data_IF_982444337937
#
_entry.id   IF_982444337937
#
_cell.length_a   1.000
_cell.length_b   1.000
_cell.length_c   1.000
_cell.angle_alpha   90.00
_cell.angle_beta   90.00
_cell.angle_gamma   90.00
#
_symmetry.space_group_name_H-M   'P 1'
#
loop_
_entity.id
_entity.type
_entity.pdbx_description
1 polymer ?
#
# COMPACT_ATOMS: atom_id res chain seq x y z
N UNK A 1 16.30 6.63 3.52
CA UNK A 1 15.66 5.99 4.74
C UNK A 1 15.25 6.94 5.40
N UNK A 2 14.44 6.66 6.07
CA UNK A 2 13.64 7.71 7.33
C UNK A 2 14.32 7.51 8.33
N UNK A 3 15.91 7.30 8.61
CA UNK A 3 16.72 6.48 9.55
C UNK A 3 16.16 5.07 10.39
N UNK A 4 15.37 4.49 9.76
CA UNK A 4 15.04 2.95 9.70
C UNK A 4 16.82 1.93 9.09
N UNK A 5 17.20 1.42 9.72
CA UNK A 5 18.21 0.91 9.21
C UNK A 5 18.63 -0.33 8.31
N UNK A 6 19.07 0.10 7.25
CA UNK A 6 18.72 -0.72 6.21
C UNK A 6 18.75 -2.65 6.17
N UNK A 7 19.74 -2.93 6.98
CA UNK A 7 19.35 -4.34 7.51
C UNK A 7 18.07 -4.69 8.05
N UNK A 8 17.92 -3.86 8.85
CA UNK A 8 16.42 -4.42 9.38
C UNK A 8 15.03 -3.82 8.36
N UNK A 9 14.61 -2.88 7.57
CA UNK A 9 14.41 -2.88 6.58
C UNK A 9 13.95 -4.24 5.54
N UNK A 10 15.34 -4.24 4.93
CA UNK A 10 15.37 -5.86 3.89
C UNK A 10 14.89 -6.74 5.08
N UNK A 11 15.12 -7.15 5.99
CA UNK A 11 14.32 -8.42 6.79
C UNK A 11 13.21 -8.09 6.94
N UNK A 12 12.54 -6.59 6.98
CA UNK A 12 10.77 -6.86 7.18
C UNK A 12 10.81 -5.32 6.93
N UNK A 13 9.82 -4.83 5.86
CA UNK A 13 9.37 -3.49 5.45
C UNK A 13 8.44 -3.10 6.04
N UNK A 14 7.83 -4.06 6.66
CA UNK A 14 7.14 -3.03 8.06
C UNK A 14 7.78 -2.64 9.22
N UNK A 15 9.01 -2.49 9.41
CA UNK A 15 9.96 -1.67 10.42
C UNK A 15 9.77 -0.47 9.77
N UNK A 16 9.74 -0.03 8.57
CA UNK A 16 9.87 1.46 8.21
C UNK A 16 8.24 2.09 8.68
N UNK A 17 6.91 1.29 8.80
CA UNK A 17 5.28 1.99 8.78
C UNK A 17 5.85 3.12 10.26
N UNK A 18 5.93 2.88 11.18
CA UNK A 18 6.12 3.82 12.14
C UNK A 18 7.00 5.22 12.12
N UNK A 19 7.86 5.04 11.60
CA UNK A 19 8.87 6.36 11.01
C UNK A 19 7.93 6.81 9.71
N UNK A 20 7.62 5.90 8.57
CA UNK A 20 6.53 6.64 7.54
C UNK A 20 5.19 7.08 8.17
N UNK A 21 4.68 6.68 9.33
CA UNK A 21 3.31 7.42 9.97
C UNK A 21 4.11 9.13 10.58
N UNK A 22 5.34 9.09 11.28
CA UNK A 22 5.85 10.13 12.06
C UNK A 22 6.29 11.20 10.65
N UNK A 23 6.70 10.89 10.22
CA UNK A 23 6.59 11.51 8.31
C UNK A 23 5.63 12.14 7.51
N UNK A 24 4.22 11.13 7.57
CA UNK A 24 3.56 11.61 6.60
C UNK A 24 2.26 12.97 7.87
N UNK A 25 2.73 12.31 8.82
CA UNK A 25 1.89 13.44 9.70
C UNK A 25 2.30 14.73 10.11
N UNK A 26 3.62 15.09 9.64
CA UNK A 26 4.27 16.62 9.66
C UNK A 26 4.30 17.18 8.57
N UNK A 27 3.98 16.49 7.30
CA UNK A 27 3.86 17.11 5.87
C UNK A 27 2.71 18.19 6.24
N UNK A 28 2.92 19.34 5.40
CA UNK A 28 2.35 20.02 5.15
C UNK A 28 1.28 19.53 4.57
N UNK A 29 0.47 19.17 4.12
CA UNK A 29 -0.23 18.49 2.76
C UNK A 29 -1.13 19.72 2.60
N UNK A 30 -1.93 20.49 2.80
CA UNK A 30 -2.05 21.80 2.16
C UNK A 30 -1.45 23.24 1.28
N UNK A 31 -0.07 22.22 1.34
CA UNK A 31 0.88 23.29 0.70
C UNK A 31 1.50 22.49 -0.03
N UNK A 32 0.82 21.63 -0.43
CA UNK A 32 1.29 20.35 -1.69
C UNK A 32 1.32 21.00 -2.78
N UNK A 33 1.85 21.10 -4.04
CA UNK A 33 1.50 21.20 -5.23
C UNK A 33 1.66 19.68 -6.30
N UNK A 34 1.03 19.52 -7.55
CA UNK A 34 0.53 18.58 -7.63
C UNK A 34 1.95 17.57 -7.79
N UNK A 35 3.06 17.81 -8.13
CA UNK A 35 4.18 16.86 -8.24
C UNK A 35 4.29 16.27 -6.36
N UNK A 36 4.32 17.11 -5.31
CA UNK A 36 4.50 16.20 -4.37
C UNK A 36 3.84 15.54 -3.76
N UNK A 37 2.16 15.47 -4.39
CA UNK A 37 1.39 14.91 -4.10
C UNK A 37 1.40 13.07 -5.10
N UNK A 38 2.22 13.41 -6.30
CA UNK A 38 2.58 12.62 -7.20
C UNK A 38 3.81 11.60 -6.58
N UNK A 39 4.78 12.59 -6.14
CA UNK A 39 5.81 12.00 -4.95
C UNK A 39 5.53 11.19 -4.20
N UNK A 40 4.83 11.25 -3.24
CA UNK A 40 4.55 10.59 -1.96
C UNK A 40 3.15 9.42 -2.65
N UNK A 41 2.50 9.81 -3.34
CA UNK A 41 1.99 8.51 -4.19
C UNK A 41 2.40 7.31 -4.55
N UNK A 42 3.72 7.74 -5.14
CA UNK A 42 4.43 7.09 -5.90
C UNK A 42 5.62 6.39 -4.66
N UNK A 43 5.77 6.74 -3.43
CA UNK A 43 5.96 6.59 -2.05
C UNK A 43 5.72 5.67 -1.59
N UNK A 44 4.51 6.03 -1.25
CA UNK A 44 3.70 5.09 -0.49
C UNK A 44 3.25 3.85 -1.48
N UNK A 45 3.05 4.00 -2.88
CA UNK A 45 2.51 2.80 -3.67
C UNK A 45 3.90 1.61 -3.68
N UNK A 46 5.34 2.34 -3.44
CA UNK A 46 6.17 1.33 -3.44
C UNK A 46 5.99 0.89 -2.12
N UNK A 47 5.74 1.79 -1.09
CA UNK A 47 6.21 0.44 0.20
C UNK A 47 4.95 0.10 0.76
N UNK A 48 4.17 -0.12 0.35
CA UNK A 48 2.83 -0.59 0.29
C UNK A 48 3.19 -2.25 -0.43
N UNK A 49 3.90 -1.98 -2.02
CA UNK A 49 3.79 -3.17 -2.75
C UNK A 49 4.91 -3.82 -1.99
N UNK A 50 6.18 -3.49 -1.81
CA UNK A 50 7.20 -4.19 -1.35
C UNK A 50 6.95 -4.73 0.17
N UNK A 51 5.72 -4.22 0.99
CA UNK A 51 5.64 -4.88 2.27
C UNK A 51 4.69 -5.96 1.87
N UNK A 52 3.45 -5.77 0.96
CA UNK A 52 2.47 -6.86 0.39
C UNK A 52 3.51 -8.14 -0.38
N UNK A 53 4.55 -7.73 -1.15
CA UNK A 53 5.57 -8.86 -1.62
C UNK A 53 6.16 -9.47 -0.85
N UNK A 54 7.25 -8.77 0.40
CA UNK A 54 7.74 -9.66 0.87
C UNK A 54 7.18 -10.27 2.25
N UNK A 55 5.83 -9.76 2.97
CA UNK A 55 5.83 -10.57 3.77
C UNK A 55 4.46 -11.62 3.51
N UNK A 56 3.38 -11.22 2.77
CA UNK A 56 2.83 -12.13 1.94
C UNK A 56 3.32 -13.10 0.75
N UNK A 57 4.31 -12.76 -0.09
CA UNK A 57 4.44 -13.57 -1.08
C UNK A 57 3.65 -13.12 -2.19
N UNK A 58 3.36 -12.14 -2.13
CA UNK A 58 2.51 -11.27 -3.80
C UNK A 58 3.17 -11.12 -4.20
N UNK A 59 2.39 -10.82 -5.49
CA UNK A 59 3.56 -10.91 -6.99
C UNK A 59 2.77 -9.86 -7.70
N UNK A 60 3.60 -9.08 -8.05
CA UNK A 60 3.06 -8.01 -9.52
C UNK A 60 2.58 -8.72 -10.84
N UNK A 61 1.36 -8.54 -10.87
CA UNK A 61 0.55 -8.88 -12.45
C UNK A 61 0.51 -7.65 -12.74
N UNK A 62 -0.20 -8.01 -14.11
CA UNK A 62 -0.75 -6.94 -15.52
C UNK A 62 -2.36 -7.41 -15.44
N UNK A 63 -3.08 -6.51 -14.99
CA UNK A 63 -4.30 -6.71 -15.54
C UNK A 63 -4.86 -5.83 -16.45
N UNK A 64 -6.11 -6.64 -17.23
CA UNK A 64 -6.32 -5.95 -18.26
C UNK A 64 -7.62 -4.76 -17.54
N UNK A 65 -7.40 -4.07 -18.48
CA UNK A 65 -8.23 -2.18 -17.71
C UNK A 65 -9.30 -1.81 -19.03
N UNK A 66 -9.51 -2.05 -19.64
CA UNK A 66 -10.46 -1.65 -21.02
C UNK A 66 -10.43 -0.39 -21.06
N UNK A 67 -11.14 0.13 -19.82
CA UNK A 67 -11.58 1.58 -19.58
C UNK A 67 -10.59 2.70 -19.30
N UNK A 68 -9.55 1.58 -18.53
CA UNK A 68 -8.21 2.36 -18.28
C UNK A 68 -7.10 3.24 -19.14
N UNK A 69 -6.53 4.29 -19.11
CA UNK A 69 -6.16 5.44 -20.75
C UNK A 69 -4.38 4.36 -21.19
N UNK A 70 -4.31 3.28 -20.76
CA UNK A 70 -3.69 2.30 -21.11
C UNK A 70 -3.52 1.33 -21.11
N UNK A 71 -5.51 0.44 -21.21
CA UNK A 71 -6.05 -0.80 -21.58
C UNK A 71 -5.30 -1.53 -20.48
N UNK A 72 -4.29 -1.60 -19.53
CA UNK A 72 -4.08 -2.65 -18.67
C UNK A 72 -3.23 -1.71 -17.38
N UNK A 73 -3.32 -2.78 -16.24
CA UNK A 73 -3.21 -1.52 -14.72
C UNK A 73 -2.26 -3.00 -14.28
N UNK A 74 -1.12 -2.62 -13.35
CA UNK A 74 -0.26 -3.31 -12.53
C UNK A 74 -1.24 -3.31 -11.12
N UNK A 75 -0.96 -4.63 -10.74
CA UNK A 75 -2.09 -5.09 -9.26
C UNK A 75 -0.52 -6.02 -8.73
N UNK A 76 -1.40 -6.15 -7.53
CA UNK A 76 -0.36 -6.71 -6.55
C UNK A 76 -1.67 -8.26 -6.56
N UNK A 77 -1.13 -9.36 -7.07
CA UNK A 77 -1.79 -10.70 -6.54
C UNK A 77 -1.33 -11.62 -5.22
N UNK A 78 -2.31 -11.92 -4.42
CA UNK A 78 -1.72 -12.73 -3.78
C UNK A 78 -2.59 -13.69 -3.43
N UNK A 79 -2.68 -14.96 -2.75
CA UNK A 79 -3.27 -16.23 -2.25
C UNK A 79 -4.11 -15.93 -0.77
N UNK A 80 -5.22 -15.31 -0.93
CA UNK A 80 -6.31 -14.88 0.03
C UNK A 80 -6.08 -16.32 1.04
N UNK A 81 -6.56 -16.03 2.39
CA UNK A 81 -6.75 -17.09 3.25
C UNK A 81 -7.96 -17.68 3.19
N UNK A 82 -8.62 -17.94 1.87
CA UNK A 82 -9.60 -18.68 1.40
C UNK A 82 -8.92 -19.25 0.26
N UNK A 83 -8.11 -19.09 0.24
CA UNK A 83 -7.46 -20.17 -1.03
C UNK A 83 -7.83 -19.82 -2.36
N UNK A 84 -8.10 -18.37 -2.43
CA UNK A 84 -8.62 -18.12 -3.47
C UNK A 84 -7.17 -16.67 -3.93
N UNK A 85 -6.99 -16.87 -5.45
CA UNK A 85 -6.02 -15.41 -5.25
C UNK A 85 -6.97 -14.15 -5.85
N UNK A 86 -6.74 -13.29 -4.59
CA UNK A 86 -6.98 -11.54 -4.85
C UNK A 86 -5.99 -10.96 -5.42
N UNK A 87 -6.62 -9.44 -5.97
CA UNK A 87 -6.02 -8.61 -6.70
C UNK A 87 -6.52 -7.31 -6.19
N UNK A 88 -5.28 -6.53 -5.65
CA UNK A 88 -4.92 -5.23 -5.20
C UNK A 88 -4.51 -4.02 -6.45
N UNK A 89 -4.83 -2.60 -6.69
CA UNK A 89 -4.00 -2.15 -7.29
C UNK A 89 -3.72 -1.43 -5.73
N UNK A 90 -1.92 -1.20 -6.02
CA UNK A 90 -1.95 -0.46 -4.68
C UNK A 90 -1.81 0.81 -4.84
N UNK A 91 -1.88 1.68 -6.37
CA UNK A 91 -1.71 2.83 -6.38
C UNK A 91 -3.50 3.77 -5.91
N UNK A 92 -4.62 2.58 -6.76
CA UNK A 92 -5.49 2.91 -6.04
C UNK A 92 -5.95 2.87 -4.43
N UNK A 93 -5.35 1.97 -3.49
CA UNK A 93 -5.37 2.11 -2.13
C UNK A 93 -4.93 3.61 -1.98
N UNK A 94 -3.22 3.45 -2.04
CA UNK A 94 -3.23 5.19 -1.75
C UNK A 94 -4.09 6.16 -1.74
N UNK A 95 -4.05 6.13 -3.05
CA UNK A 95 -5.00 7.37 -3.72
C UNK A 95 -6.63 7.27 -2.50
N UNK A 96 -7.35 6.15 -1.70
CA UNK A 96 -8.16 6.62 -1.17
C UNK A 96 -7.90 6.72 0.09
N UNK A 97 -6.31 6.51 0.54
CA UNK A 97 -6.22 6.95 2.04
C UNK A 97 -5.84 8.95 2.08
N UNK A 98 -5.18 9.07 0.41
CA UNK A 98 -5.32 10.77 0.09
C UNK A 98 -7.31 11.56 0.25
N UNK A 99 -8.20 10.70 0.30
CA UNK A 99 -9.39 10.97 -0.03
C UNK A 99 -9.72 11.32 1.58
N UNK A 100 -8.94 10.63 2.53
CA UNK A 100 -9.64 10.36 4.04
C UNK A 100 -8.39 10.96 5.08
N UNK A 101 -7.95 12.11 4.65
CA UNK A 101 -6.64 12.75 5.70
C UNK A 101 -7.28 12.65 7.46
N UNK A 102 -6.67 12.58 8.56
CA UNK A 102 -4.71 12.48 7.85
C UNK A 102 -4.50 11.07 7.30
N UNK A 103 -3.37 10.58 6.64
CA UNK A 103 -2.91 9.46 5.97
C UNK A 103 -2.67 8.59 7.24
N UNK A 104 -3.01 7.33 7.44
CA UNK A 104 -2.56 6.54 8.43
C UNK A 104 -2.18 5.02 7.84
N UNK A 105 -0.90 5.04 8.03
CA UNK A 105 0.17 3.71 7.46
C UNK A 105 -0.68 2.65 7.59
N UNK A 106 -0.55 2.43 8.49
CA UNK A 106 -1.45 1.10 9.25
C UNK A 106 -2.61 0.94 8.46
N UNK A 107 -3.79 2.26 8.77
CA UNK A 107 -4.83 1.69 8.22
C UNK A 107 -4.60 1.24 6.71
N UNK A 108 -4.26 2.62 5.80
CA UNK A 108 -3.62 1.98 4.44
C UNK A 108 -3.42 0.25 4.27
N UNK A 109 -2.48 0.13 5.03
CA UNK A 109 -1.59 -1.58 5.16
C UNK A 109 -3.22 -2.32 5.26
N UNK A 110 -3.66 -1.82 6.21
CA UNK A 110 -4.57 -2.81 6.83
C UNK A 110 -5.96 -2.96 5.61
N UNK A 111 -6.93 -2.16 4.96
CA UNK A 111 -7.05 -1.59 3.89
C UNK A 111 -6.27 -2.88 2.60
N UNK A 112 -5.33 -2.69 2.33
CA UNK A 112 -5.01 -3.48 1.19
C UNK A 112 -5.23 -5.09 1.01
N UNK A 113 -4.50 -5.54 2.76
CA UNK A 113 -4.88 -6.67 3.34
C UNK A 113 -6.22 -7.14 3.32
N UNK A 114 -7.11 -6.70 3.67
CA UNK A 114 -8.39 -6.82 3.69
C UNK A 114 -8.79 -7.25 2.04
N UNK A 115 -8.68 -6.33 1.22
CA UNK A 115 -9.34 -6.17 -0.30
C UNK A 115 -8.62 -7.68 -0.47
N UNK A 116 -7.07 -8.49 -0.03
CA UNK A 116 -6.51 -9.51 -0.63
C UNK A 116 -7.14 -10.91 0.35
N UNK A 117 -7.73 -10.76 1.29
CA UNK A 117 -7.97 -11.12 2.07
C UNK A 117 -6.58 -11.78 3.18
N UNK A 118 -6.00 -11.15 3.22
CA UNK A 118 -5.22 -11.92 3.82
C UNK A 118 -4.84 -11.97 5.63
N UNK A 119 -6.00 -10.85 6.20
CA UNK A 119 -6.38 -11.17 7.62
C UNK A 119 -7.63 -11.88 7.62
N UNK A 120 -7.92 -12.63 9.15
CA UNK A 120 -8.71 -13.41 9.58
C UNK A 120 -9.52 -12.25 9.94
N UNK A 121 -11.40 -12.09 9.36
CA UNK A 121 -12.10 -11.68 9.64
C UNK A 121 -12.62 -12.29 10.71
N UNK A 122 -12.79 -11.42 12.71
CA UNK A 122 -13.33 -12.25 13.25
C UNK A 122 -14.74 -11.65 13.26
N UNK A 123 -15.84 -12.95 13.19
CA UNK A 123 -17.49 -12.60 12.62
C UNK A 123 -17.58 -12.41 14.26
N UNK A 124 -18.35 -11.11 14.97
CA UNK A 124 -18.77 -10.96 15.82
C UNK A 124 -19.84 -11.52 16.06
N UNK A 125 -19.80 -12.61 17.29
CA UNK A 125 -21.48 -13.09 17.41
C UNK A 125 -22.48 -12.43 17.60
#
# INVERSE_FOLDING_TARGET
>A
MLGVPTDAYMRDPLTLAPTLQNYVSRLPLEQFEQSDWATLHSDLTSFLADVLVRRHGATWQIANDPDGPLGFRYVIEAQGLDGSPHRVDPADVVLVEFRELPIEIIRMLANAELTLKLTRKIEEE
#
